data_IF_097750428446
#
_entry.id   IF_097750428446
#
_cell.length_a   1.000
_cell.length_b   1.000
_cell.length_c   1.000
_cell.angle_alpha   90.00
_cell.angle_beta   90.00
_cell.angle_gamma   90.00
#
_symmetry.space_group_name_H-M   'P 1'
#
loop_
_entity.id
_entity.type
_entity.pdbx_description
1 polymer ?
#
# COMPACT_ATOMS: atom_id res chain seq x y z
N UNK A 1 20.10 -4.81 -22.33
CA UNK A 1 18.85 -5.73 -22.31
C UNK A 1 18.43 -7.40 -21.78
N UNK A 2 17.94 -7.37 -20.80
CA UNK A 2 17.11 -8.45 -20.25
C UNK A 2 16.73 -7.99 -18.82
N UNK A 3 15.62 -7.83 -19.20
CA UNK A 3 14.25 -7.78 -17.84
C UNK A 3 14.62 -9.74 -16.98
N UNK A 4 14.86 -9.58 -16.00
CA UNK A 4 14.81 -11.01 -15.31
C UNK A 4 13.59 -10.35 -14.15
N UNK A 5 12.85 -10.88 -14.39
CA UNK A 5 11.65 -11.13 -13.66
C UNK A 5 12.28 -11.68 -11.83
N UNK A 6 13.05 -10.63 -11.11
CA UNK A 6 12.67 -11.42 -10.08
C UNK A 6 11.96 -10.80 -9.33
N UNK A 7 11.07 -12.50 -8.96
CA UNK A 7 10.11 -11.99 -7.74
C UNK A 7 10.68 -11.36 -6.71
N UNK A 8 9.24 -10.29 -6.17
CA UNK A 8 9.98 -9.50 -5.15
C UNK A 8 10.48 -10.67 -3.97
N UNK A 9 11.62 -10.46 -3.04
CA UNK A 9 11.90 -10.75 -2.11
C UNK A 9 10.65 -10.84 -0.62
N UNK A 10 10.65 -12.00 -0.07
CA UNK A 10 9.81 -11.60 1.36
C UNK A 10 9.84 -9.99 1.68
N UNK A 11 11.64 -10.08 2.19
CA UNK A 11 11.65 -8.30 2.39
C UNK A 11 10.94 -7.49 2.12
N UNK A 12 11.23 -7.17 0.48
CA UNK A 12 10.60 -6.09 -0.48
C UNK A 12 9.07 -5.61 -0.43
N UNK A 13 8.34 -6.85 0.05
CA UNK A 13 6.71 -6.77 0.33
C UNK A 13 6.83 -6.52 2.37
N UNK A 14 7.77 -6.84 2.57
CA UNK A 14 7.53 -6.40 4.10
C UNK A 14 7.83 -4.96 4.65
N UNK A 15 9.24 -4.54 3.48
CA UNK A 15 9.16 -2.88 3.43
C UNK A 15 7.79 -2.20 2.85
N UNK A 16 7.15 -2.56 1.81
CA UNK A 16 6.17 -2.05 1.64
C UNK A 16 5.01 -1.78 2.33
N UNK A 17 4.72 -2.78 2.99
CA UNK A 17 3.61 -3.03 4.37
C UNK A 17 4.17 -1.82 5.54
N UNK A 18 5.49 -2.02 5.87
CA UNK A 18 6.00 -1.07 6.74
C UNK A 18 6.04 0.28 6.61
N UNK A 19 6.37 0.74 4.66
CA UNK A 19 5.91 2.57 4.11
C UNK A 19 4.65 2.69 4.43
N UNK A 20 3.69 1.97 4.38
CA UNK A 20 2.42 2.01 4.03
C UNK A 20 1.81 1.67 5.64
N UNK A 21 2.23 1.79 6.86
CA UNK A 21 2.20 1.83 8.00
C UNK A 21 2.46 3.13 8.90
N UNK A 22 3.78 3.55 7.89
CA UNK A 22 4.14 4.64 8.37
C UNK A 22 2.78 6.07 7.69
N UNK A 23 3.07 6.26 6.40
CA UNK A 23 1.77 6.76 6.15
C UNK A 23 0.82 6.49 6.88
N UNK A 24 -0.11 5.39 6.83
CA UNK A 24 -1.00 5.35 8.03
C UNK A 24 -1.22 6.06 9.35
N UNK A 25 0.06 6.26 9.80
CA UNK A 25 0.73 6.81 11.20
C UNK A 25 0.47 8.00 10.61
N UNK A 26 1.06 8.73 9.79
CA UNK A 26 1.17 10.42 9.53
C UNK A 26 -0.18 10.50 9.29
N UNK A 27 -1.18 9.87 8.92
CA UNK A 27 -2.44 10.15 8.34
C UNK A 27 -3.17 10.27 9.63
N UNK A 28 -3.52 9.54 10.40
CA UNK A 28 -3.91 9.37 11.95
C UNK A 28 -3.66 10.78 12.70
N UNK A 29 -2.84 11.03 12.10
CA UNK A 29 -1.73 13.24 12.95
C UNK A 29 -2.87 13.92 12.00
N UNK A 30 -3.20 13.77 11.19
CA UNK A 30 -3.94 15.26 10.42
C UNK A 30 -5.39 14.59 9.74
N UNK A 31 -6.28 13.72 10.58
CA UNK A 31 -7.20 13.34 10.61
C UNK A 31 -8.01 14.34 11.52
N UNK A 32 -9.31 14.89 10.54
CA UNK A 32 -10.33 15.35 11.17
C UNK A 32 -10.01 16.93 10.86
N UNK A 33 -9.05 17.20 9.92
CA UNK A 33 -8.84 18.95 9.76
C UNK A 33 -10.04 19.08 8.20
N UNK A 34 -10.64 18.53 7.51
CA UNK A 34 -11.93 18.44 6.92
C UNK A 34 -13.17 17.45 6.87
N UNK A 35 -14.29 18.40 6.77
CA UNK A 35 -15.68 17.66 6.80
C UNK A 35 -15.82 16.05 5.73
N UNK A 36 -14.82 16.13 4.76
CA UNK A 36 -14.92 15.15 3.80
C UNK A 36 -13.64 14.04 4.24
N UNK A 37 -13.83 12.82 3.55
CA UNK A 37 -12.64 11.54 4.21
C UNK A 37 -11.54 11.96 3.57
N UNK A 38 -10.30 12.12 4.42
CA UNK A 38 -9.40 12.52 3.84
C UNK A 38 -8.42 10.97 3.35
N UNK A 39 -8.44 11.23 1.38
CA UNK A 39 -7.90 10.06 0.94
C UNK A 39 -6.25 10.19 1.29
N UNK A 40 -5.81 9.53 1.50
CA UNK A 40 -3.97 9.05 1.23
C UNK A 40 -3.54 7.79 0.44
N UNK A 41 -2.35 8.25 -0.36
CA UNK A 41 -1.66 7.82 -1.31
C UNK A 41 -1.31 6.16 -0.55
N UNK A 42 -1.03 5.75 -0.65
CA UNK A 42 -0.41 4.35 0.24
C UNK A 42 0.02 3.60 -1.19
N UNK A 43 1.48 2.44 -0.85
CA UNK A 43 1.71 2.00 -1.94
C UNK A 43 1.64 0.77 -2.38
N UNK A 44 1.32 0.62 -3.78
CA UNK A 44 1.24 -0.84 -3.68
C UNK A 44 1.73 -1.61 -3.29
N UNK A 45 1.17 -2.93 -2.82
CA UNK A 45 2.03 -4.20 -1.79
C UNK A 45 2.02 -5.67 -3.03
N UNK A 46 1.57 -5.36 -4.39
CA UNK A 46 1.48 -6.28 -4.82
C UNK A 46 3.13 -7.33 -5.41
N UNK A 47 4.26 -6.40 -5.02
CA UNK A 47 5.04 -7.15 -4.50
C UNK A 47 6.03 -6.93 -6.43
N UNK A 48 5.72 -6.24 -7.59
CA UNK A 48 6.42 -6.30 -8.24
C UNK A 48 7.64 -5.30 -8.51
N UNK A 49 8.85 -5.55 -8.80
CA UNK A 49 9.95 -4.90 -8.44
C UNK A 49 10.05 -3.83 -8.85
N UNK A 50 9.05 -3.63 -9.80
CA UNK A 50 8.88 -1.73 -10.71
C UNK A 50 8.08 -1.45 -10.08
N UNK A 51 6.95 -1.51 -9.31
CA UNK A 51 5.40 -1.11 -9.05
C UNK A 51 6.00 -0.57 -7.96
N UNK A 52 5.68 1.01 -8.59
CA UNK A 52 5.73 2.25 -7.85
C UNK A 52 4.19 2.82 -7.96
N UNK A 53 3.27 2.09 -8.08
CA UNK A 53 1.76 2.65 -7.89
C UNK A 53 1.51 2.97 -6.84
N UNK A 54 0.79 4.11 -6.46
CA UNK A 54 -0.30 4.77 -5.48
C UNK A 54 -1.56 4.26 -5.31
N UNK A 55 -2.40 3.83 -4.55
CA UNK A 55 -3.18 3.46 -4.41
C UNK A 55 -3.90 4.72 -3.20
N UNK A 56 -4.83 5.66 -3.82
CA UNK A 56 -5.42 6.74 -2.87
C UNK A 56 -6.64 5.61 -2.23
N UNK A 57 -6.79 5.41 -1.07
CA UNK A 57 -7.75 5.23 0.60
C UNK A 57 -8.11 5.88 1.42
N UNK A 58 -8.83 6.01 2.06
CA UNK A 58 -9.26 6.81 3.37
C UNK A 58 -8.56 5.74 4.26
N UNK A 59 -8.34 6.32 5.66
CA UNK A 59 -7.54 5.40 6.84
C UNK A 59 -8.85 4.25 7.33
N UNK A 60 -10.19 4.57 6.75
CA UNK A 60 -10.94 3.64 7.35
C UNK A 60 -10.80 2.46 6.07
N UNK A 61 -10.43 2.73 4.60
CA UNK A 61 -10.54 1.61 4.13
C UNK A 61 -9.01 0.87 4.56
N UNK A 62 -7.90 1.37 4.45
CA UNK A 62 -6.71 0.84 4.80
C UNK A 62 -6.86 -0.27 5.99
N UNK A 63 -7.30 0.34 6.87
CA UNK A 63 -7.80 -0.31 8.17
C UNK A 63 -8.65 -1.68 7.95
N UNK A 64 -9.51 -1.42 7.15
CA UNK A 64 -10.48 -2.48 6.98
C UNK A 64 -9.42 -3.88 6.19
N UNK A 65 -8.77 -3.26 5.19
CA UNK A 65 -7.95 -4.31 4.22
C UNK A 65 -7.18 -4.94 5.09
N UNK A 66 -6.17 -4.35 6.32
CA UNK A 66 -5.33 -4.70 7.42
C UNK A 66 -6.04 -5.55 8.33
N UNK A 67 -7.15 -5.43 8.46
CA UNK A 67 -7.98 -6.21 9.59
C UNK A 67 -8.08 -7.08 9.31
N UNK A 68 -8.67 -7.55 7.78
CA UNK A 68 -8.80 -8.72 6.84
C UNK A 68 -7.70 -9.41 6.57
N UNK A 69 -6.22 -8.95 6.80
CA UNK A 69 -5.08 -9.45 6.29
C UNK A 69 -4.68 -9.29 4.94
N UNK A 70 -5.54 -8.45 3.91
CA UNK A 70 -5.67 -8.21 2.49
C UNK A 70 -4.38 -6.88 2.75
N UNK A 71 -2.95 -7.03 1.65
CA UNK A 71 -2.57 -5.77 0.91
C UNK A 71 -3.22 -5.02 0.75
N UNK A 72 -2.57 -3.67 0.43
CA UNK A 72 -3.13 -2.62 -0.31
C UNK A 72 -2.59 -2.91 -1.99
N UNK A 73 -3.55 -3.00 -3.01
CA UNK A 73 -2.93 -3.30 -4.29
C UNK A 73 -3.33 -2.42 -4.96
N UNK A 74 -3.29 -2.04 -6.02
CA UNK A 74 -4.13 -1.01 -6.73
C UNK A 74 -4.93 -2.18 -8.10
N UNK A 75 -6.28 -1.43 -8.52
CA UNK A 75 -6.71 -1.68 -9.39
C UNK A 75 -6.25 -2.58 -10.85
N UNK A 76 -6.38 -3.56 -10.49
CA UNK A 76 -5.20 -4.57 -12.01
C UNK A 76 -4.53 -5.44 -11.58
N UNK A 77 -4.22 -5.17 -10.72
CA UNK A 77 -2.73 -5.31 -9.59
C UNK A 77 -2.76 -7.01 -9.17
N UNK A 78 -1.90 -7.87 -8.81
CA UNK A 78 -2.73 -9.19 -8.23
C UNK A 78 -1.03 -9.35 -7.69
N UNK A 79 -1.20 -9.85 -6.12
CA UNK A 79 0.03 -10.16 -5.11
C UNK A 79 0.44 -11.59 -6.23
N UNK A 80 2.08 -10.98 -6.49
CA UNK A 80 3.06 -11.78 -6.98
C UNK A 80 3.37 -12.97 -5.99
N UNK A 81 2.99 -14.10 -6.17
CA UNK A 81 3.86 -15.14 -5.16
C UNK A 81 5.25 -15.56 -5.51
#
# INVERSE_FOLDING_TARGET
MTGRDEKPKPAERDLLSEVNAHVHAAARRFQGVEPEPDHWEFTCECGAPDCREAVSLTLAEYEAQRAAGQPVVAPGHRRHA
#
